data_IF_332474566468
#
_entry.id   IF_332474566468
#
_cell.length_a   1.000
_cell.length_b   1.000
_cell.length_c   1.000
_cell.angle_alpha   90.00
_cell.angle_beta   90.00
_cell.angle_gamma   90.00
#
_symmetry.space_group_name_H-M   'P 1'
#
loop_
_entity.id
_entity.type
_entity.pdbx_description
1 polymer ?
#
# COMPACT_ATOMS: atom_id res chain seq x y z
N UNK A 1 -15.69 -0.72 -3.02
CA UNK A 1 -14.68 -1.08 -2.10
C UNK A 1 -15.75 -2.55 -2.24
N UNK A 2 -16.89 -2.50 -1.63
CA UNK A 2 -17.37 -4.24 -1.07
C UNK A 2 -16.75 -5.08 -2.02
N UNK A 3 -17.39 -5.04 -3.73
CA UNK A 3 -17.52 -6.13 -4.54
C UNK A 3 -16.20 -6.55 -4.63
N UNK A 4 -15.07 -5.32 -4.98
CA UNK A 4 -13.53 -5.53 -5.62
C UNK A 4 -12.81 -6.23 -4.29
N UNK A 5 -12.96 -5.96 -2.82
CA UNK A 5 -12.50 -6.83 -1.85
C UNK A 5 -13.44 -8.13 -1.43
N UNK A 6 -14.35 -8.62 -1.80
CA UNK A 6 -15.39 -9.73 -1.53
C UNK A 6 -14.88 -10.73 -2.59
N UNK A 7 -14.64 -10.09 -3.81
CA UNK A 7 -14.35 -11.02 -5.20
C UNK A 7 -12.51 -11.38 -5.49
N UNK A 8 -12.25 -12.79 -4.67
CA UNK A 8 -11.04 -13.03 -4.88
C UNK A 8 -9.90 -13.23 -5.90
N UNK A 9 -11.07 -13.24 -7.52
CA UNK A 9 -10.76 -13.35 -9.02
C UNK A 9 -10.41 -11.68 -9.08
N UNK A 10 -11.32 -10.66 -8.61
CA UNK A 10 -11.24 -9.23 -9.08
C UNK A 10 -9.74 -8.65 -8.92
N UNK A 11 -9.12 -7.97 -9.44
CA UNK A 11 -8.33 -6.74 -8.53
C UNK A 11 -9.04 -5.43 -10.21
N UNK A 12 -7.59 -4.44 -9.51
CA UNK A 12 -8.59 -3.68 -9.84
C UNK A 12 -7.44 -2.04 -9.93
N UNK A 13 -7.71 -0.82 -9.98
CA UNK A 13 -7.33 0.17 -9.52
C UNK A 13 -8.51 0.93 -8.93
N UNK A 14 -7.96 1.71 -7.49
CA UNK A 14 -9.15 2.70 -6.91
C UNK A 14 -8.50 3.82 -6.59
N UNK A 15 -8.67 4.98 -6.45
CA UNK A 15 -8.37 6.26 -5.66
C UNK A 15 -9.21 6.52 -4.43
N UNK A 16 -8.49 7.24 -3.99
CA UNK A 16 -8.47 7.86 -3.01
C UNK A 16 -8.04 9.55 -3.15
N UNK A 17 -8.57 10.13 -1.70
CA UNK A 17 -7.89 11.60 -1.48
C UNK A 17 -7.43 11.34 0.29
N UNK A 18 -6.45 12.06 0.35
CA UNK A 18 -6.44 11.94 1.29
C UNK A 18 -5.96 13.35 2.28
N UNK A 19 -7.19 14.30 2.91
CA UNK A 19 -6.99 15.25 3.58
C UNK A 19 -7.01 15.39 5.25
N UNK A 20 -6.31 15.97 5.10
CA UNK A 20 -5.74 16.25 6.63
C UNK A 20 -6.91 17.47 7.48
N UNK A 21 -7.28 17.24 8.58
CA UNK A 21 -8.33 18.44 8.52
C UNK A 21 -7.96 18.97 10.12
N UNK A 22 -6.54 18.22 10.88
CA UNK A 22 -5.96 18.66 12.08
C UNK A 22 -4.55 18.54 11.60
N UNK A 23 -3.97 19.71 12.39
CA UNK A 23 -2.04 19.22 12.42
C UNK A 23 -1.59 17.95 12.47
N UNK A 24 -0.75 17.85 11.78
CA UNK A 24 -0.07 16.25 11.97
C UNK A 24 0.59 16.02 13.46
N UNK A 25 0.87 16.82 14.68
CA UNK A 25 0.89 16.79 15.61
C UNK A 25 -0.09 15.99 16.55
N UNK A 26 -1.50 16.34 15.87
CA UNK A 26 -2.27 16.24 16.22
C UNK A 26 -3.35 14.91 16.02
N UNK A 27 -2.56 13.93 15.26
CA UNK A 27 -2.92 12.73 14.27
C UNK A 27 -3.35 12.03 15.83
N UNK A 28 -4.11 11.20 15.70
CA UNK A 28 -4.90 10.41 16.86
C UNK A 28 -4.58 8.94 15.98
N UNK A 29 -3.75 8.44 16.30
CA UNK A 29 -3.53 6.62 15.58
C UNK A 29 -4.32 6.05 16.19
N UNK A 30 -5.05 5.16 15.51
CA UNK A 30 -5.47 3.60 16.27
C UNK A 30 -4.74 3.05 16.55
N UNK A 31 -4.61 2.09 17.49
CA UNK A 31 -3.71 0.84 17.92
C UNK A 31 -3.41 -0.10 17.03
N UNK A 32 -3.93 -0.25 16.04
CA UNK A 32 -3.19 -1.16 14.72
C UNK A 32 -2.00 -0.07 14.16
N UNK A 33 -2.09 1.08 13.86
CA UNK A 33 -1.44 2.34 13.23
C UNK A 33 -0.36 2.52 14.30
N UNK A 34 -0.46 3.06 15.81
CA UNK A 34 0.33 3.00 16.25
C UNK A 34 1.80 1.69 16.44
N UNK A 35 1.14 0.44 16.88
CA UNK A 35 1.78 -0.48 16.58
C UNK A 35 2.59 -0.45 15.26
N UNK A 36 2.38 -0.65 13.90
CA UNK A 36 2.77 -0.44 13.01
C UNK A 36 4.15 1.04 13.46
N UNK A 37 3.88 2.09 14.10
CA UNK A 37 4.91 3.09 14.38
C UNK A 37 6.00 2.88 15.25
N UNK A 38 5.56 1.76 16.59
CA UNK A 38 6.25 1.20 17.63
C UNK A 38 7.09 0.39 17.56
N UNK A 39 6.81 -0.51 16.63
CA UNK A 39 7.50 -2.35 16.16
C UNK A 39 8.66 -2.39 15.27
N UNK A 40 9.61 -3.03 15.00
CA UNK A 40 10.16 -3.15 14.23
C UNK A 40 10.09 -3.34 12.90
N UNK A 41 10.79 -2.76 11.76
CA UNK A 41 10.19 -3.33 10.54
C UNK A 41 11.34 -3.37 10.09
N UNK A 42 11.56 -4.25 8.54
CA UNK A 42 12.45 -5.45 8.25
C UNK A 42 13.67 -4.28 7.73
N UNK A 43 13.97 -2.86 7.78
CA UNK A 43 14.15 -1.90 7.52
C UNK A 43 13.65 -1.42 6.54
N UNK A 44 14.25 0.66 6.63
CA UNK A 44 13.77 1.75 5.77
C UNK A 44 12.80 2.52 6.01
N UNK A 45 12.77 3.46 5.62
CA UNK A 45 12.11 5.09 6.29
C UNK A 45 10.89 5.09 5.86
N UNK A 46 10.27 4.39 5.79
CA UNK A 46 8.30 4.17 5.14
C UNK A 46 7.40 3.89 6.40
N UNK A 47 7.59 3.69 7.80
CA UNK A 47 6.89 3.91 9.03
C UNK A 47 5.96 4.16 9.14
N UNK A 48 6.37 5.84 8.83
CA UNK A 48 4.79 6.39 9.12
C UNK A 48 3.74 6.42 7.63
N UNK A 49 3.68 6.21 6.57
CA UNK A 49 3.24 6.07 5.38
C UNK A 49 2.43 4.40 5.44
N UNK A 50 3.21 3.93 6.26
CA UNK A 50 2.43 2.37 6.41
C UNK A 50 1.73 2.64 7.47
N UNK A 51 1.87 3.13 8.77
CA UNK A 51 1.05 3.65 9.38
C UNK A 51 -0.56 4.18 9.34
N UNK A 52 0.18 4.92 8.37
CA UNK A 52 -0.93 6.17 7.75
C UNK A 52 -1.67 5.36 6.88
N UNK A 53 -1.51 4.24 6.40
CA UNK A 53 -2.04 3.83 5.46
C UNK A 53 -3.02 2.27 6.23
N UNK A 54 -2.74 2.06 6.87
CA UNK A 54 -3.46 1.26 7.81
C UNK A 54 -4.19 2.26 8.57
N UNK A 55 -4.21 3.26 9.04
CA UNK A 55 -4.74 4.18 9.51
C UNK A 55 -6.51 4.27 8.79
N UNK A 56 -5.95 4.50 7.07
CA UNK A 56 -7.21 4.52 6.12
C UNK A 56 -7.96 3.70 5.86
N UNK A 57 -7.24 2.18 6.30
CA UNK A 57 -8.11 1.27 6.08
C UNK A 57 -8.96 0.43 7.60
N UNK A 58 -8.26 1.09 8.44
CA UNK A 58 -9.11 1.12 9.60
C UNK A 58 -10.71 2.13 9.57
N UNK A 59 -10.33 3.41 9.41
CA UNK A 59 -11.25 4.41 9.35
C UNK A 59 -12.25 4.32 8.10
N UNK A 60 -12.00 3.64 7.32
CA UNK A 60 -12.52 3.45 5.92
C UNK A 60 -13.76 2.34 5.74
N UNK A 61 -12.76 1.24 6.44
CA UNK A 61 -13.28 -0.30 5.85
C UNK A 61 -13.30 -1.33 7.55
N UNK A 62 -13.16 -0.43 8.76
CA UNK A 62 -12.81 -1.09 10.05
C UNK A 62 -11.61 -2.09 9.87
N UNK A 63 -11.16 -2.30 9.07
CA UNK A 63 -9.46 -3.01 9.19
C UNK A 63 -9.01 -3.57 10.28
N UNK A 64 -8.55 -4.71 10.67
CA UNK A 64 -8.09 -4.91 11.88
C UNK A 64 -6.34 -5.41 11.57
N UNK A 65 -5.37 -4.96 12.38
CA UNK A 65 -4.96 -5.72 11.98
C UNK A 65 -4.07 -6.63 12.63
N UNK A 66 -3.79 -7.43 11.56
CA UNK A 66 -3.39 -8.98 12.42
C UNK A 66 -2.20 -9.45 12.46
N UNK A 67 -0.95 -8.96 11.55
CA UNK A 67 0.50 -8.91 11.66
C UNK A 67 1.12 -7.41 10.84
N UNK A 68 2.28 -7.63 11.67
CA UNK A 68 3.24 -6.49 10.79
C UNK A 68 4.12 -7.48 10.09
N UNK A 69 4.82 -6.36 9.16
CA UNK A 69 6.03 -6.89 8.59
C UNK A 69 7.09 -8.28 8.98
N UNK A 70 7.23 -7.79 10.10
CA UNK A 70 8.28 -8.86 11.09
C UNK A 70 7.77 -10.13 11.28
N UNK A 71 6.61 -10.19 11.54
CA UNK A 71 5.22 -10.99 12.00
C UNK A 71 5.13 -12.26 10.93
N UNK A 72 5.07 -11.99 9.63
CA UNK A 72 4.56 -12.64 8.64
C UNK A 72 5.95 -13.43 8.40
N UNK A 73 5.95 -14.92 8.19
CA UNK A 73 6.96 -15.70 8.29
C UNK A 73 6.94 -15.97 6.33
N UNK A 74 8.08 -16.26 6.10
CA UNK A 74 8.33 -16.43 4.30
C UNK A 74 9.23 -17.91 4.14
N UNK A 75 8.99 -18.84 3.13
CA UNK A 75 9.59 -19.65 2.69
C UNK A 75 9.83 -19.91 1.35
N UNK A 76 10.62 -20.05 0.83
CA UNK A 76 11.90 -19.78 1.33
C UNK A 76 12.45 -18.68 1.59
N UNK A 77 13.11 -18.61 2.50
CA UNK A 77 13.92 -16.99 3.43
C UNK A 77 14.43 -16.17 2.26
N UNK A 78 13.99 -14.90 2.53
CA UNK A 78 14.75 -13.56 1.88
C UNK A 78 13.50 -13.32 0.32
N UNK A 79 13.98 -12.25 -0.22
CA UNK A 79 12.87 -11.99 -0.87
C UNK A 79 11.95 -10.79 -0.91
N UNK A 80 11.29 -10.62 -1.29
CA UNK A 80 9.70 -9.71 -1.46
C UNK A 80 9.08 -9.85 -0.13
N UNK A 81 9.08 -9.17 0.72
CA UNK A 81 8.19 -9.16 2.29
C UNK A 81 6.75 -8.24 1.59
N UNK A 82 5.83 -8.20 2.79
CA UNK A 82 4.57 -7.50 2.63
C UNK A 82 4.49 -6.75 3.94
N UNK A 83 3.98 -5.20 4.21
CA UNK A 83 3.98 -4.34 5.26
C UNK A 83 3.41 -4.73 5.92
N UNK A 84 1.82 -5.60 5.85
CA UNK A 84 1.45 -5.16 6.87
C UNK A 84 0.09 -6.02 6.44
N UNK A 85 -0.15 -6.94 7.20
CA UNK A 85 -1.87 -7.95 6.66
C UNK A 85 -2.77 -8.06 8.09
N UNK A 86 -3.82 -7.58 7.41
CA UNK A 86 -5.31 -7.27 7.94
C UNK A 86 -6.53 -7.93 7.81
N UNK A 87 -7.24 -8.00 8.28
CA UNK A 87 -8.35 -7.99 8.39
C UNK A 87 -9.54 -7.13 8.15
N UNK A 88 -10.55 -7.71 6.66
CA UNK A 88 -11.28 -6.91 6.28
C UNK A 88 -12.77 -7.46 5.60
N UNK A 89 -13.50 -7.34 6.64
CA UNK A 89 -15.21 -8.03 6.35
C UNK A 89 -14.72 -9.39 6.33
N UNK A 90 -13.82 -9.65 7.58
CA UNK A 90 -13.90 -10.95 7.91
C UNK A 90 -12.48 -12.05 6.53
N UNK A 91 -11.82 -11.07 5.90
CA UNK A 91 -10.96 -12.01 4.64
C UNK A 91 -9.87 -11.42 5.25
N UNK A 92 -8.71 -11.84 4.92
CA UNK A 92 -7.30 -11.61 5.34
C UNK A 92 -6.90 -11.05 4.03
N UNK A 93 -6.08 -9.84 4.17
CA UNK A 93 -5.43 -9.39 3.12
C UNK A 93 -4.13 -8.48 3.29
N UNK A 94 -3.68 -9.18 2.73
CA UNK A 94 -1.59 -8.58 2.75
C UNK A 94 -1.83 -6.93 2.37
N UNK A 95 -0.93 -6.34 2.59
CA UNK A 95 -0.74 -4.73 2.09
C UNK A 95 0.76 -4.82 1.89
N UNK A 96 0.80 -3.72 0.72
CA UNK A 96 2.13 -3.62 0.70
C UNK A 96 1.96 -2.01 0.64
N UNK A 97 2.72 -1.12 0.99
CA UNK A 97 2.74 0.18 0.88
C UNK A 97 3.66 1.10 0.08
N UNK A 98 3.84 1.90 -1.02
CA UNK A 98 5.04 2.70 -1.60
C UNK A 98 4.47 4.19 -1.73
N UNK A 99 5.12 4.90 -2.10
CA UNK A 99 5.23 6.17 -2.34
C UNK A 99 5.42 6.60 -3.88
N UNK A 100 4.90 6.96 -4.33
CA UNK A 100 5.05 7.50 -5.86
C UNK A 100 5.53 9.15 -6.03
N UNK A 101 6.78 9.31 -5.77
CA UNK A 101 7.60 10.78 -5.25
C UNK A 101 8.56 10.76 -6.27
N UNK A 102 9.30 11.69 -7.13
CA UNK A 102 10.33 11.50 -7.43
C UNK A 102 11.42 12.20 -6.44
N UNK A 103 12.85 12.21 -6.35
CA UNK A 103 13.65 12.81 -5.48
C UNK A 103 13.83 14.14 -6.25
N UNK A 104 14.34 15.22 -5.90
CA UNK A 104 15.04 16.12 -6.30
C UNK A 104 14.55 16.94 -7.05
N UNK A 105 12.93 17.40 -6.53
CA UNK A 105 11.79 18.14 -7.11
C UNK A 105 11.10 17.76 -8.75
N UNK A 106 12.09 16.56 -9.17
CA UNK A 106 11.85 16.52 -11.07
C UNK A 106 10.83 15.74 -11.05
N UNK A 107 9.69 16.10 -12.35
CA UNK A 107 8.70 15.81 -12.59
C UNK A 107 8.88 14.09 -12.71
N UNK A 108 7.43 13.35 -11.88
CA UNK A 108 7.38 11.67 -11.88
C UNK A 108 6.38 11.51 -13.45
N UNK A 109 7.47 10.79 -14.26
CA UNK A 109 6.60 10.75 -15.20
C UNK A 109 6.27 9.30 -15.81
N UNK A 110 5.25 8.91 -16.89
CA UNK A 110 4.83 7.84 -17.00
C UNK A 110 5.91 6.59 -16.93
N UNK A 111 7.25 6.85 -17.69
CA UNK A 111 8.22 5.48 -17.04
C UNK A 111 8.34 5.50 -15.74
N UNK A 112 8.65 6.64 -14.64
CA UNK A 112 8.58 6.56 -13.15
C UNK A 112 7.25 5.15 -12.62
N UNK A 113 5.97 5.81 -13.13
CA UNK A 113 4.79 4.91 -12.74
C UNK A 113 5.16 3.75 -13.38
N UNK A 114 5.09 3.23 -14.30
CA UNK A 114 5.74 1.87 -15.32
C UNK A 114 6.74 0.97 -14.22
N UNK A 115 7.69 1.92 -14.26
CA UNK A 115 8.59 1.08 -13.06
C UNK A 115 8.70 0.91 -11.58
N UNK A 116 7.38 1.99 -11.49
CA UNK A 116 7.39 1.57 -10.03
C UNK A 116 6.49 0.35 -9.93
N UNK A 117 5.38 0.74 -10.70
CA UNK A 117 4.37 0.11 -10.37
C UNK A 117 4.62 -1.90 -10.75
N UNK A 118 5.67 -1.87 -12.22
CA UNK A 118 6.13 -3.53 -12.18
C UNK A 118 6.83 -3.97 -11.12
N UNK A 119 7.84 -3.31 -10.41
CA UNK A 119 8.40 -3.50 -9.73
C UNK A 119 7.98 -3.91 -8.30
N UNK A 120 6.67 -2.88 -8.20
CA UNK A 120 6.09 -2.97 -6.91
C UNK A 120 5.45 -4.25 -6.86
N UNK A 121 4.56 -4.29 -7.74
CA UNK A 121 3.40 -5.90 -8.04
C UNK A 121 4.04 -6.90 -8.19
N UNK A 122 5.31 -6.89 -8.79
CA UNK A 122 6.01 -8.60 -9.11
C UNK A 122 6.58 -8.61 -7.64
N UNK A 123 6.75 -7.36 -6.78
CA UNK A 123 7.67 -8.11 -4.95
C UNK A 123 5.79 -8.65 -4.59
N UNK A 124 4.74 -7.99 -4.68
CA UNK A 124 3.37 -8.75 -3.91
C UNK A 124 3.12 -9.97 -4.74
N UNK A 125 3.22 -10.58 -5.34
CA UNK A 125 2.96 -11.68 -6.16
C UNK A 125 4.20 -12.75 -5.22
N UNK A 126 5.60 -12.32 -5.42
CA UNK A 126 6.43 -13.23 -4.72
C UNK A 126 6.10 -13.43 -3.15
N UNK A 127 6.00 -11.81 -2.48
CA UNK A 127 5.88 -12.28 -1.09
C UNK A 127 4.59 -13.41 -1.02
N UNK A 128 3.41 -13.09 -1.90
CA UNK A 128 2.32 -13.66 -1.56
C UNK A 128 2.87 -15.43 -1.87
N UNK A 129 3.39 -15.82 -2.73
CA UNK A 129 3.87 -17.10 -3.17
C UNK A 129 4.84 -17.54 -1.99
N UNK A 130 5.90 -17.12 -1.30
CA UNK A 130 6.57 -17.21 -0.39
C UNK A 130 6.02 -16.78 1.39
N UNK A 131 4.81 -16.59 1.45
CA UNK A 131 4.49 -16.33 2.29
C UNK A 131 4.03 -17.76 3.32
N UNK A 132 3.99 -18.18 4.55
CA UNK A 132 3.44 -19.13 4.49
C UNK A 132 2.07 -18.93 5.64
N UNK A 133 2.08 -17.93 5.97
CA UNK A 133 0.76 -17.06 5.99
C UNK A 133 -0.50 -17.11 4.59
N UNK A 134 -1.34 -17.39 4.88
CA UNK A 134 -2.52 -17.62 3.12
C UNK A 134 -3.35 -16.63 3.90
N UNK A 135 -3.37 -15.77 2.82
CA UNK A 135 -4.40 -14.06 2.08
C UNK A 135 -4.97 -14.67 1.08
N UNK A 136 -6.66 -14.06 1.43
CA UNK A 136 -7.64 -14.45 -0.02
C UNK A 136 -6.85 -13.11 -1.11
N UNK A 137 -6.53 -11.59 -0.40
CA UNK A 137 -6.41 -10.62 -1.28
C UNK A 137 -4.88 -10.00 -0.94
N UNK A 138 -4.45 -8.93 -2.19
CA UNK A 138 -3.68 -8.00 -2.05
C UNK A 138 -3.75 -6.84 -2.00
N UNK A 139 -3.88 -5.93 -1.13
CA UNK A 139 -3.56 -4.40 -1.26
C UNK A 139 -2.44 -3.76 -1.98
N UNK A 140 -1.73 -3.44 -3.43
CA UNK A 140 -0.85 -2.21 -3.00
C UNK A 140 -1.65 -1.36 -3.22
N UNK A 141 -1.26 -0.28 -2.03
CA UNK A 141 -1.21 1.39 -1.92
C UNK A 141 0.05 1.95 -2.23
N UNK A 142 -0.26 3.04 -2.93
CA UNK A 142 0.35 4.08 -3.70
C UNK A 142 -0.20 5.01 -2.98
N UNK A 143 0.63 5.74 -2.53
CA UNK A 143 0.60 7.27 -2.09
C UNK A 143 1.45 8.49 -3.07
N UNK A 144 0.32 8.88 -3.93
CA UNK A 144 0.46 10.26 -4.54
C UNK A 144 0.91 11.56 -3.84
N UNK A 145 1.88 12.40 -4.83
CA UNK A 145 2.01 13.61 -4.41
C UNK A 145 1.20 14.16 -4.84
N UNK A 146 0.50 14.46 -5.85
CA UNK A 146 -0.57 15.37 -6.31
C UNK A 146 -1.63 14.30 -7.33
N UNK A 147 -2.74 15.22 -7.95
CA UNK A 147 -3.76 14.15 -9.00
C UNK A 147 -3.15 14.35 -10.36
N UNK A 148 -1.90 14.74 -10.22
CA UNK A 148 -0.98 14.14 -11.67
C UNK A 148 0.13 13.04 -11.39
N UNK A 149 0.53 13.03 -10.64
CA UNK A 149 1.19 11.61 -10.06
C UNK A 149 0.05 10.73 -10.34
N UNK A 150 -1.06 10.80 -9.43
CA UNK A 150 -1.99 10.13 -9.48
C UNK A 150 -2.61 9.12 -10.92
N UNK A 151 -2.78 9.66 -11.72
CA UNK A 151 -2.69 9.66 -13.15
C UNK A 151 -2.45 9.18 -13.95
N UNK A 152 -0.78 9.38 -13.85
CA UNK A 152 0.29 8.90 -14.24
C UNK A 152 0.42 7.21 -14.04
N UNK A 153 -0.11 6.81 -12.43
CA UNK A 153 -0.03 5.37 -11.54
C UNK A 153 -1.07 5.26 -12.83
N UNK A 154 -2.36 5.60 -12.47
CA UNK A 154 -3.71 5.27 -13.50
C UNK A 154 -3.12 4.53 -14.95
N UNK A 155 -2.68 5.41 -15.98
CA UNK A 155 -1.99 5.98 -17.32
C UNK A 155 -0.93 4.26 -17.65
N UNK A 156 -0.34 4.08 -16.66
CA UNK A 156 0.97 3.09 -16.27
C UNK A 156 -0.27 1.90 -15.93
N UNK A 157 -1.08 1.66 -14.95
CA UNK A 157 -1.95 0.39 -14.56
C UNK A 157 -2.33 -0.22 -15.94
N UNK A 158 -3.51 0.97 -16.58
CA UNK A 158 -3.95 0.48 -18.03
C UNK A 158 -3.47 -0.01 -19.29
N UNK A 159 -2.11 0.58 -19.03
CA UNK A 159 -1.41 0.24 -20.11
C UNK A 159 -0.38 -0.29 -20.43
N UNK A 160 0.18 -0.78 -19.14
CA UNK A 160 1.94 -1.77 -19.07
C UNK A 160 1.35 -2.94 -17.99
N UNK A 161 0.29 -3.01 -16.85
CA UNK A 161 0.25 -4.13 -16.10
C UNK A 161 -0.79 -5.07 -16.95
N UNK A 162 -0.18 -6.27 -17.42
CA UNK A 162 -0.57 -7.79 -17.62
C UNK A 162 -1.45 -7.82 -16.65
N UNK A 163 -2.92 -8.74 -17.04
CA UNK A 163 -3.94 -9.19 -16.48
C UNK A 163 -3.84 -10.29 -15.26
N UNK A 164 -2.68 -11.11 -15.77
CA UNK A 164 -2.52 -12.07 -14.72
C UNK A 164 -1.88 -11.57 -13.31
N UNK A 165 -1.31 -10.47 -13.65
CA UNK A 165 -1.07 -9.27 -12.14
C UNK A 165 -2.10 -8.61 -11.63
N UNK A 166 -3.52 -8.63 -12.66
CA UNK A 166 -4.13 -7.64 -11.92
C UNK A 166 -5.03 -8.49 -10.89
N UNK A 167 -5.24 -10.19 -11.41
CA UNK A 167 -6.25 -10.70 -11.26
C UNK A 167 -6.28 -10.77 -9.08
N UNK A 168 -5.49 -10.73 -8.48
CA UNK A 168 -5.51 -11.03 -7.08
C UNK A 168 -4.99 -9.76 -6.66
N UNK A 169 -5.10 -8.42 -7.27
CA UNK A 169 -3.93 -7.09 -6.07
C UNK A 169 -5.43 -6.03 -6.71
N UNK A 170 -5.51 -5.23 -5.65
CA UNK A 170 -6.02 -3.58 -5.89
C UNK A 170 -4.90 -3.14 -5.99
N UNK A 171 -4.61 -1.89 -6.50
CA UNK A 171 -3.85 -0.74 -6.24
C UNK A 171 -4.80 -0.04 -5.93
N UNK A 172 -4.74 0.31 -4.55
CA UNK A 172 -5.19 1.73 -3.59
C UNK A 172 -4.02 3.19 -4.35
N UNK A 173 -4.65 3.88 -5.32
CA UNK A 173 -3.91 4.84 -5.33
C UNK A 173 -4.94 5.79 -4.67
N UNK A 174 -3.38 6.63 -3.54
CA UNK A 174 -4.52 8.05 -2.56
C UNK A 174 -3.74 8.64 -2.71
N UNK A 175 -4.31 10.44 -3.16
CA UNK A 175 -3.54 11.57 -3.16
C UNK A 175 -3.58 12.10 -1.85
N UNK A 176 -2.35 12.81 -1.70
CA UNK A 176 -2.11 13.43 -0.61
C UNK A 176 -1.07 14.60 -0.55
N UNK A 177 -2.06 15.48 -1.49
CA UNK A 177 -1.52 16.65 -1.86
C UNK A 177 -0.80 18.04 -0.85
N UNK A 178 -0.90 17.73 0.07
CA UNK A 178 -0.95 18.85 1.46
C UNK A 178 -0.28 17.95 2.46
N UNK A 179 0.10 16.88 2.28
CA UNK A 179 1.11 15.96 3.56
C UNK A 179 2.03 15.40 3.61
N UNK A 180 3.17 16.03 3.21
CA UNK A 180 4.51 15.95 2.63
C UNK A 180 5.40 15.27 3.27
N UNK A 181 4.79 15.56 4.99
CA UNK A 181 5.72 14.22 5.70
C UNK A 181 5.07 13.15 5.40
N UNK A 182 3.93 12.43 4.69
CA UNK A 182 4.01 11.23 4.13
C UNK A 182 5.24 10.72 2.93
N UNK A 183 6.00 11.91 2.50
CA UNK A 183 6.81 11.25 1.37
C UNK A 183 8.47 11.36 2.05
N UNK A 184 8.16 12.31 3.36
CA UNK A 184 9.65 12.21 3.90
C UNK A 184 10.37 10.94 4.47
N UNK A 185 11.58 10.92 4.64
CA UNK A 185 11.91 9.90 5.24
C UNK A 185 12.26 10.59 6.51
N UNK A 186 11.54 9.95 7.58
CA UNK A 186 11.23 10.65 9.10
C UNK A 186 13.05 10.92 9.45
#
# INVERSE_FOLDING_TARGET
MSKLIADDHSGGIMHSDFVLTAPQGELQFSMGASRLLTLPNAGGNSVLSEALSFELLQRCFKATLLKTEMEVQYFPMGGSMTDYVVSVCGQRIAVSVTRALKFGGATFTLENATHLLHKKLRGVVQSSRNAVDKWSKQILHVWATSPSVADMLTIAYHTTVNSKVKANTVVLVTTATKSPFIFSNG
#
